data_IF_338698130735
#
_entry.id   IF_338698130735
#
_cell.length_a   1.000
_cell.length_b   1.000
_cell.length_c   1.000
_cell.angle_alpha   90.00
_cell.angle_beta   90.00
_cell.angle_gamma   90.00
#
_symmetry.space_group_name_H-M   'P 1'
#
loop_
_entity.id
_entity.type
_entity.pdbx_description
1 polymer ?
#
# COMPACT_ATOMS: atom_id res chain seq x y z
N UNK A 1 17.90 12.38 0.61
CA UNK A 1 17.30 11.21 -0.05
C UNK A 1 17.01 11.59 -1.65
N UNK A 2 18.10 11.21 -2.36
CA UNK A 2 18.25 10.80 -4.14
C UNK A 2 16.68 9.93 -4.07
N UNK A 3 16.17 10.81 -4.31
CA UNK A 3 14.60 9.64 -5.16
C UNK A 3 16.12 9.06 -6.22
N UNK A 4 16.17 7.51 -6.14
CA UNK A 4 17.15 7.09 -7.04
C UNK A 4 15.96 6.51 -8.48
N UNK A 5 16.29 7.55 -9.64
CA UNK A 5 15.71 7.68 -10.99
C UNK A 5 14.97 5.73 -10.96
N UNK A 6 13.97 5.78 -10.41
CA UNK A 6 13.02 4.43 -10.97
C UNK A 6 12.79 5.09 -12.23
N UNK A 7 13.02 4.27 -12.77
CA UNK A 7 12.91 4.01 -14.74
C UNK A 7 11.46 3.61 -14.74
N UNK A 8 10.80 5.49 -14.62
CA UNK A 8 9.13 5.22 -15.64
C UNK A 8 9.33 4.27 -16.56
N UNK A 9 8.94 3.15 -16.73
CA UNK A 9 8.79 2.43 -17.99
C UNK A 9 8.14 3.05 -18.64
N UNK A 10 8.79 4.22 -19.46
CA UNK A 10 8.25 5.06 -20.70
C UNK A 10 7.47 4.00 -21.78
N UNK A 11 6.31 3.88 -21.47
CA UNK A 11 5.31 3.26 -22.94
C UNK A 11 5.77 3.54 -23.94
N UNK A 12 6.32 3.18 -25.28
CA UNK A 12 6.37 4.15 -26.15
C UNK A 12 5.15 4.88 -27.01
N UNK A 13 4.07 4.74 -26.88
CA UNK A 13 3.18 5.57 -27.49
C UNK A 13 1.97 6.22 -26.73
N UNK A 14 1.77 6.34 -25.05
CA UNK A 14 0.47 6.78 -24.91
C UNK A 14 0.83 7.70 -22.86
N UNK A 15 -0.29 8.51 -23.17
CA UNK A 15 -0.60 9.11 -21.43
C UNK A 15 -0.24 7.68 -20.62
N UNK A 16 0.75 7.97 -19.69
CA UNK A 16 1.01 6.24 -18.92
C UNK A 16 -0.35 6.64 -17.79
N UNK A 17 -1.08 5.04 -17.93
CA UNK A 17 -2.21 5.14 -17.27
C UNK A 17 -1.65 4.89 -16.02
N UNK A 18 -1.74 5.81 -15.06
CA UNK A 18 -1.03 6.13 -13.82
C UNK A 18 -1.97 6.16 -13.04
N UNK A 19 -2.16 5.87 -11.51
CA UNK A 19 -2.80 6.83 -10.51
C UNK A 19 -2.15 6.39 -9.11
N UNK A 20 -2.87 7.81 -8.68
CA UNK A 20 -1.63 7.87 -7.18
C UNK A 20 -2.68 7.12 -6.12
N UNK A 21 -2.29 6.59 -5.32
CA UNK A 21 -3.05 6.00 -3.80
C UNK A 21 -2.88 7.05 -2.80
N UNK A 22 -2.75 8.00 -2.31
CA UNK A 22 -2.91 8.70 -1.01
C UNK A 22 -3.57 8.12 0.09
N UNK A 23 -2.94 7.43 1.16
CA UNK A 23 -3.01 7.11 2.34
C UNK A 23 -2.72 8.33 3.96
N UNK A 24 -3.76 8.42 4.66
CA UNK A 24 -3.30 9.00 6.00
C UNK A 24 -3.39 8.09 6.44
N UNK A 25 -2.74 8.01 7.96
CA UNK A 25 -2.92 6.97 9.04
C UNK A 25 -3.67 7.92 10.08
N UNK A 26 -4.53 7.95 10.71
CA UNK A 26 -4.93 8.48 11.79
C UNK A 26 -4.96 7.92 13.20
N UNK A 27 -5.20 6.58 13.35
CA UNK A 27 -4.96 5.81 14.47
C UNK A 27 -4.42 4.49 14.20
N UNK A 28 -3.45 3.62 14.96
CA UNK A 28 -3.23 2.72 14.77
C UNK A 28 -3.21 1.84 15.82
N UNK A 29 -3.87 2.51 17.39
CA UNK A 29 -3.18 1.56 18.62
C UNK A 29 -3.80 0.63 18.97
N UNK A 30 -5.61 0.39 18.41
CA UNK A 30 -6.36 -0.60 18.36
C UNK A 30 -5.32 -1.83 17.49
N UNK A 31 -5.01 -1.71 16.44
CA UNK A 31 -4.48 -2.64 15.64
C UNK A 31 -3.21 -3.34 16.05
N UNK A 32 -2.18 -2.35 17.06
CA UNK A 32 -1.21 -2.53 17.60
C UNK A 32 -1.62 -3.50 19.10
N UNK A 33 -2.58 -2.56 19.83
CA UNK A 33 -2.83 -3.59 21.06
C UNK A 33 -3.12 -5.09 20.72
N UNK A 34 -3.87 -5.02 20.04
CA UNK A 34 -4.97 -6.52 19.09
C UNK A 34 -2.95 -7.58 18.82
N UNK A 35 -2.02 -6.72 18.00
CA UNK A 35 -1.15 -7.78 17.53
C UNK A 35 -0.61 -8.08 18.96
N UNK A 36 0.02 -7.35 19.84
CA UNK A 36 0.56 -7.26 20.84
C UNK A 36 0.36 -8.01 21.88
N UNK A 37 -1.44 -8.80 21.88
CA UNK A 37 -2.15 -9.21 22.73
C UNK A 37 -2.35 -10.70 21.86
N UNK A 38 -1.97 -10.93 20.57
CA UNK A 38 -1.92 -11.98 20.05
C UNK A 38 -0.68 -12.67 20.18
N UNK A 39 0.78 -11.96 19.90
CA UNK A 39 2.18 -12.23 20.49
C UNK A 39 2.10 -12.61 21.87
N UNK A 40 1.59 -12.68 22.63
CA UNK A 40 1.55 -12.85 23.99
C UNK A 40 0.79 -14.30 24.65
N UNK A 41 -0.34 -13.88 23.48
CA UNK A 41 -1.14 -15.45 23.78
C UNK A 41 -0.08 -16.49 23.17
N UNK A 42 0.48 -16.40 21.80
CA UNK A 42 1.13 -17.33 21.80
C UNK A 42 2.47 -17.62 21.95
N UNK A 43 3.60 -16.72 22.98
CA UNK A 43 4.62 -17.02 24.20
C UNK A 43 3.62 -18.23 25.29
N UNK A 44 3.90 -19.58 24.94
CA UNK A 44 3.78 -20.19 25.77
C UNK A 44 4.90 -20.01 27.36
N UNK A 45 5.58 -19.10 27.18
CA UNK A 45 6.64 -18.71 28.37
C UNK A 45 5.66 -18.24 29.67
N UNK A 46 4.75 -17.32 29.42
CA UNK A 46 4.05 -16.50 30.83
C UNK A 46 2.78 -17.58 31.27
N UNK A 47 3.07 -17.87 32.72
CA UNK A 47 1.54 -17.95 33.57
C UNK A 47 0.41 -17.65 32.69
N UNK A 48 -0.66 -18.04 32.92
CA UNK A 48 -1.55 -17.64 32.13
C UNK A 48 -2.31 -16.59 32.91
N UNK A 49 -2.25 -16.42 34.37
CA UNK A 49 -2.49 -16.02 35.52
C UNK A 49 -1.85 -14.34 35.61
N UNK A 50 -0.85 -14.49 35.26
CA UNK A 50 0.07 -13.22 35.18
C UNK A 50 -0.10 -12.58 33.59
N UNK A 51 -0.10 -13.36 32.56
CA UNK A 51 -0.54 -12.68 31.07
C UNK A 51 -1.46 -11.88 30.74
N UNK A 52 -2.09 -11.64 31.33
CA UNK A 52 -3.59 -10.64 31.40
C UNK A 52 -2.99 -9.28 31.68
N UNK A 53 -1.92 -9.13 32.79
CA UNK A 53 -1.81 -7.53 33.67
C UNK A 53 -0.41 -7.56 32.63
N UNK A 54 0.00 -8.37 32.47
CA UNK A 54 1.65 -7.82 31.56
C UNK A 54 1.45 -7.96 29.81
N UNK A 55 0.01 -7.83 29.37
CA UNK A 55 -0.19 -8.11 28.11
C UNK A 55 -0.83 -6.82 27.96
N UNK A 56 -1.77 -6.50 29.12
CA UNK A 56 -2.45 -5.12 28.86
C UNK A 56 -0.74 -3.76 29.28
N UNK A 57 -0.35 -3.69 30.17
CA UNK A 57 1.08 -3.14 30.16
C UNK A 57 1.87 -2.56 29.29
N UNK A 58 2.17 -4.03 28.55
CA UNK A 58 2.86 -4.37 27.01
C UNK A 58 2.48 -3.41 26.17
N UNK A 59 1.07 -4.04 25.67
CA UNK A 59 0.27 -3.20 24.94
C UNK A 59 0.39 -1.47 24.81
N UNK A 60 0.15 -0.99 26.31
CA UNK A 60 -0.09 0.21 26.32
C UNK A 60 1.31 1.13 26.36
N UNK A 61 2.84 0.01 26.31
CA UNK A 61 4.06 1.13 26.10
C UNK A 61 4.14 0.72 24.66
N UNK A 62 3.72 -0.32 24.11
CA UNK A 62 4.12 -0.54 22.35
C UNK A 62 2.95 0.20 21.78
N UNK A 63 2.02 0.43 22.03
CA UNK A 63 1.36 1.35 21.53
C UNK A 63 2.13 3.05 21.48
N UNK A 64 2.48 3.36 22.70
CA UNK A 64 3.66 4.32 22.29
C UNK A 64 4.65 4.68 21.63
N UNK A 65 4.85 3.32 21.03
CA UNK A 65 5.94 3.17 20.29
C UNK A 65 5.55 3.28 18.85
N UNK A 66 4.61 2.66 18.51
CA UNK A 66 3.96 2.12 17.20
C UNK A 66 3.03 3.33 16.80
N UNK A 67 4.00 4.71 16.57
CA UNK A 67 3.30 6.10 16.28
C UNK A 67 2.51 5.87 14.89
N UNK A 68 1.63 6.51 14.08
CA UNK A 68 1.42 6.60 12.98
C UNK A 68 2.41 6.57 11.63
N UNK A 69 3.67 7.32 12.37
CA UNK A 69 4.73 7.21 11.38
C UNK A 69 5.15 5.61 11.31
N UNK A 70 5.04 5.15 12.00
CA UNK A 70 6.19 3.50 12.06
C UNK A 70 4.82 2.57 10.79
N UNK A 71 3.92 2.94 11.43
CA UNK A 71 2.43 2.46 10.67
C UNK A 71 2.35 2.84 9.53
N UNK A 72 2.66 4.07 8.79
CA UNK A 72 2.33 4.23 7.89
C UNK A 72 3.93 3.51 6.53
N UNK A 73 5.49 3.41 7.34
CA UNK A 73 6.37 2.95 6.95
C UNK A 73 6.13 1.67 6.34
N UNK A 74 5.53 0.77 7.59
CA UNK A 74 4.78 -0.66 7.74
C UNK A 74 4.14 -1.25 6.65
N UNK A 75 3.14 0.47 6.00
CA UNK A 75 2.02 -0.03 4.86
C UNK A 75 2.71 0.23 3.17
N UNK A 76 3.62 0.98 3.34
CA UNK A 76 4.63 1.60 2.54
C UNK A 76 5.63 0.16 2.17
N UNK A 77 6.37 -0.55 3.02
CA UNK A 77 6.97 -1.44 2.65
C UNK A 77 5.93 -3.24 1.75
N UNK A 78 4.88 -3.21 2.37
CA UNK A 78 3.89 -4.48 2.53
C UNK A 78 2.56 -4.27 1.53
N UNK A 79 2.09 -2.61 1.19
CA UNK A 79 1.08 -2.95 0.66
C UNK A 79 1.05 -3.16 -0.70
N UNK A 80 2.25 -2.40 -1.35
CA UNK A 80 2.71 -2.47 -2.76
C UNK A 80 2.51 -4.23 -3.64
N UNK A 81 3.20 -4.83 -2.88
CA UNK A 81 3.29 -5.87 -2.97
C UNK A 81 1.96 -6.71 -2.81
N UNK A 82 0.81 -6.66 -1.58
CA UNK A 82 -0.29 -6.75 -1.86
C UNK A 82 -1.87 -6.36 -2.97
N UNK A 83 -0.69 -5.33 -3.64
CA UNK A 83 -1.99 -4.68 -4.37
C UNK A 83 -1.36 -5.63 -6.02
N UNK A 84 -0.94 -5.38 -5.77
CA UNK A 84 0.38 -6.31 -7.48
C UNK A 84 -0.07 -7.70 -7.43
N UNK A 85 -0.22 -8.38 -6.26
CA UNK A 85 -0.94 -10.08 -6.23
C UNK A 85 -2.67 -9.80 -6.26
N UNK A 86 -3.10 -8.96 -5.82
CA UNK A 86 -4.67 -8.85 -5.85
C UNK A 86 -5.18 -8.29 -7.27
N UNK A 87 -4.44 -7.56 -7.94
CA UNK A 87 -4.75 -7.15 -9.30
C UNK A 87 -4.74 -8.01 -10.09
N UNK A 88 -3.33 -9.04 -9.81
CA UNK A 88 -3.08 -10.06 -10.82
C UNK A 88 -4.06 -11.48 -10.93
N UNK A 89 -4.61 -11.12 -9.85
CA UNK A 89 -5.74 -12.46 -9.15
C UNK A 89 -6.98 -11.90 -10.12
N UNK A 90 -7.46 -10.82 -10.37
CA UNK A 90 -8.08 -10.38 -10.99
C UNK A 90 -7.90 -10.23 -12.85
N UNK A 91 -6.68 -10.32 -13.02
CA UNK A 91 -6.52 -10.26 -14.65
C UNK A 91 -5.69 -8.91 -15.07
N UNK A 92 -5.13 -8.24 -14.03
CA UNK A 92 -4.74 -6.53 -14.39
C UNK A 92 -3.14 -6.57 -14.06
N UNK A 93 -2.07 -6.52 -14.93
CA UNK A 93 -0.82 -6.92 -14.17
C UNK A 93 -0.43 -5.09 -14.26
N UNK A 94 0.14 -5.27 -13.00
CA UNK A 94 0.00 -3.38 -12.12
C UNK A 94 1.42 -3.55 -11.83
N UNK A 95 2.12 -2.04 -11.73
CA UNK A 95 3.32 -2.10 -11.29
C UNK A 95 3.04 -0.98 -10.00
N UNK A 96 3.66 -1.09 -8.61
CA UNK A 96 2.93 0.42 -7.56
C UNK A 96 4.35 -0.28 -6.48
N UNK A 97 4.38 1.35 -6.50
CA UNK A 97 5.56 1.92 -6.01
C UNK A 97 5.45 3.07 -4.99
N UNK A 98 6.00 2.95 -3.61
CA UNK A 98 6.08 4.35 -2.66
C UNK A 98 6.91 5.50 -3.56
N UNK A 99 5.99 6.55 -3.96
CA UNK A 99 6.53 7.82 -4.56
C UNK A 99 6.81 9.12 -3.68
N UNK A 100 6.19 8.97 -2.07
CA UNK A 100 6.25 9.75 -1.36
C UNK A 100 5.87 9.24 0.10
N UNK A 101 6.91 9.40 1.32
CA UNK A 101 6.25 9.34 2.79
C UNK A 101 6.66 10.86 3.45
N UNK A 102 5.71 10.93 4.52
CA UNK A 102 6.36 11.97 5.53
C UNK A 102 5.16 11.55 6.72
N UNK A 103 5.69 10.88 7.48
CA UNK A 103 4.58 11.22 8.69
C UNK A 103 3.97 9.86 8.89
N UNK A 104 2.98 10.35 9.00
CA UNK A 104 1.74 9.25 8.46
C UNK A 104 1.10 9.38 7.36
N UNK A 105 1.68 10.22 6.09
CA UNK A 105 1.20 10.15 4.68
C UNK A 105 2.22 9.10 3.48
N UNK A 106 1.66 8.64 2.92
CA UNK A 106 1.87 7.52 2.34
C UNK A 106 1.75 7.82 1.02
N UNK A 107 2.05 7.91 -0.58
CA UNK A 107 1.20 8.02 -1.84
C UNK A 107 2.55 6.87 -2.61
N UNK A 108 1.19 5.88 -2.91
CA UNK A 108 2.10 4.99 -3.97
C UNK A 108 1.49 5.45 -5.04
N UNK A 109 2.24 5.29 -6.50
CA UNK A 109 1.86 5.34 -7.54
C UNK A 109 1.80 4.08 -8.61
N UNK A 110 0.72 3.87 -9.13
CA UNK A 110 0.35 2.34 -9.58
C UNK A 110 0.16 2.63 -10.83
N UNK A 111 1.12 1.96 -11.92
CA UNK A 111 0.78 2.09 -13.30
C UNK A 111 0.20 0.50 -13.63
N UNK A 112 -1.17 0.77 -14.60
CA UNK A 112 -1.54 -0.44 -15.18
C UNK A 112 -0.95 -0.65 -16.71
N UNK A 113 -0.20 -1.64 -16.67
CA UNK A 113 0.62 -2.17 -17.64
C UNK A 113 0.26 -2.91 -18.53
N UNK A 114 -0.85 -3.86 -18.44
CA UNK A 114 -1.78 -5.09 -18.90
C UNK A 114 -2.86 -5.28 -18.39
N UNK A 115 -3.67 -5.71 -19.15
CA UNK A 115 -5.36 -5.94 -19.24
C UNK A 115 -5.55 -7.14 -19.64
N UNK A 116 -5.48 -8.68 -18.47
CA UNK A 116 -6.16 -9.95 -19.46
C UNK A 116 -7.89 -9.64 -19.40
N UNK A 117 -8.13 -9.12 -20.91
CA UNK A 117 -9.71 -9.56 -20.86
C UNK A 117 -10.50 -10.74 -20.86
N UNK A 118 -9.61 -11.99 -20.93
CA UNK A 118 -9.95 -13.35 -20.57
C UNK A 118 -10.18 -14.10 -19.06
N UNK A 119 -9.52 -12.93 -18.26
CA UNK A 119 -9.66 -13.77 -16.98
C UNK A 119 -10.74 -12.54 -15.99
N UNK A 120 -10.27 -10.91 -16.79
CA UNK A 120 -11.55 -10.05 -16.19
C UNK A 120 -12.81 -10.22 -16.56
N UNK A 121 -13.40 -11.38 -17.32
CA UNK A 121 -14.84 -11.32 -17.91
C UNK A 121 -15.21 -13.09 -17.19
N UNK A 122 -14.25 -13.71 -17.07
CA UNK A 122 -14.29 -14.87 -16.16
C UNK A 122 -14.34 -15.30 -14.72
N UNK A 123 -13.63 -13.61 -14.14
CA UNK A 123 -14.18 -13.56 -13.05
C UNK A 123 -15.14 -13.54 -12.34
N UNK A 124 -15.82 -14.79 -12.10
CA UNK A 124 -17.18 -15.20 -11.20
C UNK A 124 -17.36 -14.78 -10.11
N UNK A 125 -15.95 -14.37 -9.20
CA UNK A 125 -15.99 -13.67 -7.94
C UNK A 125 -15.69 -12.50 -7.50
N UNK A 126 -15.63 -11.49 -8.37
CA UNK A 126 -15.46 -10.13 -8.20
C UNK A 126 -16.66 -9.71 -7.62
N UNK A 127 -16.37 -8.28 -6.80
CA UNK A 127 -17.31 -7.50 -6.14
C UNK A 127 -18.20 -7.05 -7.02
N UNK A 128 -19.33 -6.69 -7.38
CA UNK A 128 -20.64 -6.24 -7.97
C UNK A 128 -20.27 -5.19 -9.77
N UNK A 129 -19.02 -4.55 -8.94
CA UNK A 129 -18.60 -3.27 -9.81
C UNK A 129 -17.76 -4.23 -11.17
N UNK A 130 -17.12 -5.61 -10.78
CA UNK A 130 -16.39 -6.08 -12.23
C UNK A 130 -17.06 -7.07 -13.17
N UNK A 131 -18.30 -7.42 -12.83
CA UNK A 131 -19.12 -8.30 -13.29
C UNK A 131 -19.77 -7.13 -14.93
N UNK A 132 -19.96 -5.79 -14.13
CA UNK A 132 -20.48 -5.03 -15.54
C UNK A 132 -19.64 -5.01 -16.39
N UNK A 133 -18.25 -5.09 -16.35
CA UNK A 133 -16.85 -5.04 -17.46
C UNK A 133 -17.15 -6.27 -18.11
N UNK A 134 -17.12 -6.98 -17.79
CA UNK A 134 -17.25 -8.44 -18.47
C UNK A 134 -18.26 -8.82 -19.45
N UNK A 135 -19.50 -7.89 -19.43
CA UNK A 135 -20.38 -7.82 -20.40
C UNK A 135 -20.26 -7.34 -21.21
N UNK A 136 -19.60 -6.07 -21.40
CA UNK A 136 -19.61 -4.83 -22.00
C UNK A 136 -18.74 -5.47 -22.83
N UNK A 137 -17.39 -5.87 -22.38
CA UNK A 137 -16.06 -6.15 -23.18
C UNK A 137 -16.80 -7.73 -24.03
N UNK A 138 -17.66 -8.30 -23.49
CA UNK A 138 -18.27 -9.50 -23.99
C UNK A 138 -18.95 -9.72 -25.36
N UNK A 139 -19.58 -8.75 -24.76
CA UNK A 139 -21.38 -8.09 -26.41
C UNK A 139 -20.24 -7.08 -27.27
N UNK A 140 -19.14 -6.34 -26.54
CA UNK A 140 -18.77 -5.55 -27.61
C UNK A 140 -17.56 -6.21 -28.54
N UNK A 141 -16.90 -6.67 -27.59
CA UNK A 141 -15.43 -7.56 -28.35
C UNK A 141 -15.72 -8.78 -29.29
N UNK A 142 -16.89 -9.46 -28.75
CA UNK A 142 -17.67 -10.45 -30.02
C UNK A 142 -17.39 -9.95 -31.16
N UNK A 143 -17.63 -8.83 -31.45
CA UNK A 143 -18.11 -8.25 -33.08
C UNK A 143 -16.72 -7.33 -33.75
N UNK A 144 -15.95 -7.12 -33.01
CA UNK A 144 -14.54 -6.44 -32.97
C UNK A 144 -13.48 -7.83 -33.38
N UNK A 145 -13.08 -8.48 -34.39
CA UNK A 145 -11.64 -9.39 -34.86
C UNK A 145 -11.08 -9.52 -34.36
N UNK A 146 -10.31 -10.52 -34.21
CA UNK A 146 -8.90 -10.78 -33.68
C UNK A 146 -8.08 -9.49 -34.42
N UNK A 147 -7.86 -9.50 -35.10
CA UNK A 147 -6.97 -7.72 -35.56
C UNK A 147 -7.21 -6.88 -35.30
N UNK A 148 -8.01 -6.44 -34.19
CA UNK A 148 -7.94 -5.07 -33.25
C UNK A 148 -8.01 -5.79 -31.69
N UNK A 149 -7.54 -6.87 -31.71
CA UNK A 149 -7.71 -7.70 -29.65
C UNK A 149 -6.18 -6.73 -29.39
N UNK A 150 -5.44 -6.35 -30.23
CA UNK A 150 -4.13 -5.95 -29.38
C UNK A 150 -4.45 -4.11 -29.21
N UNK A 151 -5.05 -3.48 -29.91
CA UNK A 151 -5.63 -2.12 -29.88
C UNK A 151 -6.39 -1.86 -28.31
N UNK A 152 -7.44 -3.19 -28.31
CA UNK A 152 -7.92 -2.91 -27.16
C UNK A 152 -7.57 -3.30 -25.99
N UNK A 153 -6.42 -4.34 -25.69
CA UNK A 153 -6.01 -4.75 -24.52
C UNK A 153 -5.50 -3.65 -23.69
N UNK A 154 -4.40 -3.12 -25.07
CA UNK A 154 -3.06 -2.20 -24.73
C UNK A 154 -3.56 -1.14 -24.58
N UNK A 155 -4.67 -0.67 -25.69
CA UNK A 155 -4.97 0.86 -25.70
C UNK A 155 -6.23 1.35 -24.65
N UNK A 156 -7.35 0.69 -25.25
CA UNK A 156 -8.75 0.53 -24.76
C UNK A 156 -9.21 0.35 -23.51
N UNK A 157 -8.79 -0.80 -22.83
CA UNK A 157 -8.95 -1.61 -21.98
C UNK A 157 -8.02 -0.59 -20.61
N UNK A 158 -6.69 -0.61 -20.73
CA UNK A 158 -6.41 0.28 -19.09
C UNK A 158 -6.51 1.31 -19.07
N UNK A 159 -7.39 2.64 -19.88
CA UNK A 159 -7.82 3.29 -19.14
C UNK A 159 -9.23 3.02 -18.93
N UNK A 160 -10.08 2.10 -19.26
CA UNK A 160 -11.54 2.08 -18.81
C UNK A 160 -10.95 1.45 -17.33
N UNK A 161 -10.10 0.47 -17.13
CA UNK A 161 -10.01 -0.34 -16.20
C UNK A 161 -9.38 0.73 -15.11
N UNK A 162 -8.36 2.14 -15.08
CA UNK A 162 -7.91 2.92 -14.50
C UNK A 162 -9.14 3.31 -13.73
N UNK A 163 -9.65 4.39 -14.56
CA UNK A 163 -11.08 4.84 -13.89
C UNK A 163 -11.81 3.91 -13.26
N UNK A 164 -12.16 2.36 -13.30
CA UNK A 164 -12.34 1.89 -12.01
C UNK A 164 -11.87 1.53 -10.94
N UNK A 165 -10.24 1.51 -11.31
CA UNK A 165 -9.66 1.10 -9.96
C UNK A 165 -9.81 2.24 -8.96
N UNK A 166 -9.79 3.69 -9.25
CA UNK A 166 -9.89 4.73 -8.41
C UNK A 166 -11.21 4.21 -7.55
N UNK A 167 -11.76 3.53 -7.95
CA UNK A 167 -13.01 3.10 -6.91
C UNK A 167 -13.23 1.97 -6.02
N UNK A 168 -12.21 0.92 -7.21
CA UNK A 168 -12.18 -0.51 -6.14
C UNK A 168 -11.23 -0.60 -5.23
N UNK A 169 -10.23 0.38 -5.34
CA UNK A 169 -9.16 0.30 -4.74
C UNK A 169 -9.60 0.82 -3.42
N UNK A 170 -10.26 1.91 -3.23
CA UNK A 170 -10.47 2.26 -1.91
C UNK A 170 -11.20 1.86 -0.54
N UNK A 171 -12.47 0.71 -1.95
CA UNK A 171 -13.14 -0.23 -0.71
C UNK A 171 -12.70 -1.64 -0.74
N UNK A 172 -11.54 -1.74 -1.30
CA UNK A 172 -11.17 -3.31 -1.43
C UNK A 172 -9.70 -2.74 0.38
N UNK A 173 -9.19 -1.50 0.29
CA UNK A 173 -8.47 -1.09 0.97
C UNK A 173 -9.13 -0.77 2.42
N UNK A 174 -10.32 -0.56 2.41
CA UNK A 174 -11.16 0.22 3.15
C UNK A 174 -11.65 -1.12 4.27
N UNK A 175 -11.81 -2.11 4.06
CA UNK A 175 -12.09 -3.46 4.26
C UNK A 175 -11.24 -3.86 5.16
N UNK A 176 -9.75 -4.21 4.40
CA UNK A 176 -8.57 -4.66 4.98
C UNK A 176 -7.63 -3.57 6.13
N UNK A 177 -8.28 -2.36 5.88
CA UNK A 177 -7.81 -1.28 6.87
C UNK A 177 -8.48 -1.67 8.42
N UNK A 178 -9.91 -1.95 8.18
CA UNK A 178 -10.92 -2.22 8.72
C UNK A 178 -10.67 -2.90 9.75
N UNK A 179 -10.19 -4.46 8.79
CA UNK A 179 -9.92 -5.84 9.68
C UNK A 179 -8.60 -5.53 10.08
N UNK A 180 -7.94 -5.34 10.19
CA UNK A 180 -6.66 -4.68 10.99
C UNK A 180 -6.94 -3.79 12.15
N UNK A 181 -8.32 -2.78 12.33
CA UNK A 181 -8.35 -1.66 13.21
C UNK A 181 -7.00 -0.84 12.96
N UNK A 182 -7.40 -0.52 11.69
CA UNK A 182 -6.16 0.98 11.36
C UNK A 182 -7.57 1.86 11.24
N UNK A 183 -7.37 3.05 11.63
CA UNK A 183 -8.56 4.35 10.90
C UNK A 183 -7.35 4.76 9.80
N UNK A 184 -7.32 4.86 8.62
CA UNK A 184 -7.08 5.71 7.64
C UNK A 184 -7.69 6.17 6.53
N UNK A 185 -7.44 7.02 6.08
CA UNK A 185 -7.99 8.20 4.88
C UNK A 185 -7.33 7.51 3.23
N UNK A 186 -8.15 6.61 2.53
CA UNK A 186 -7.39 6.24 1.31
C UNK A 186 -8.34 6.66 0.27
N UNK A 187 -7.31 7.71 -0.31
CA UNK A 187 -7.79 8.44 -1.99
C UNK A 187 -6.80 8.09 -2.87
N UNK A 188 -7.72 7.67 -4.09
CA UNK A 188 -7.20 7.06 -5.34
C UNK A 188 -7.53 8.57 -6.65
N UNK A 189 -6.08 8.91 -7.07
CA UNK A 189 -6.64 9.90 -8.10
C UNK A 189 -5.76 9.65 -9.49
N UNK A 190 -6.05 10.52 -10.03
CA UNK A 190 -5.93 10.32 -12.12
C UNK A 190 -4.49 11.48 -11.44
N UNK A 191 -3.57 11.46 -12.70
CA UNK A 191 -2.36 11.78 -12.59
C UNK A 191 -3.42 13.63 -12.55
N UNK A 192 -3.60 14.19 -13.63
CA UNK A 192 -4.24 15.48 -13.55
C UNK A 192 -4.94 16.17 -12.14
N UNK A 193 -5.51 15.43 -11.09
CA UNK A 193 -5.82 15.86 -9.81
C UNK A 193 -4.67 15.69 -8.78
N UNK A 194 -4.17 14.62 -8.79
CA UNK A 194 -2.77 14.31 -7.75
C UNK A 194 -2.39 15.13 -7.15
N UNK A 195 -1.59 16.34 -8.15
CA UNK A 195 -0.85 17.20 -7.12
C UNK A 195 -1.51 18.37 -6.47
N UNK A 196 -2.41 18.66 -6.82
CA UNK A 196 -3.74 19.89 -6.22
C UNK A 196 -3.71 19.14 -5.01
N UNK A 197 -4.36 17.52 -4.97
CA UNK A 197 -4.89 17.02 -3.54
C UNK A 197 -3.55 16.84 -2.85
N UNK A 198 -2.59 16.07 -3.16
CA UNK A 198 -0.83 15.78 -2.26
C UNK A 198 -0.93 17.69 -1.75
N UNK A 199 -0.52 18.47 -2.54
CA UNK A 199 -0.17 19.69 -1.62
C UNK A 199 -1.02 20.42 -1.06
N UNK A 200 -2.50 20.06 -0.82
CA UNK A 200 -3.37 20.23 0.10
C UNK A 200 -3.35 19.08 1.36
N UNK A 201 -3.39 17.97 1.14
CA UNK A 201 -3.37 17.10 2.02
C UNK A 201 -1.96 17.09 2.77
N UNK A 202 -0.63 17.46 2.45
CA UNK A 202 0.92 17.60 2.58
C UNK A 202 0.61 18.69 4.01
N UNK A 203 0.20 19.90 3.37
CA UNK A 203 -0.16 21.55 3.99
C UNK A 203 -0.79 20.83 5.18
N UNK A 204 -1.81 20.70 5.25
CA UNK A 204 -2.52 20.11 6.20
C UNK A 204 -2.14 19.05 7.29
N UNK A 205 -1.02 17.91 7.14
CA UNK A 205 -0.42 16.90 7.41
C UNK A 205 0.79 18.07 8.44
N UNK A 206 1.59 18.71 7.73
CA UNK A 206 2.59 19.74 8.39
C UNK A 206 2.12 20.60 9.30
N UNK A 207 0.82 21.12 9.47
CA UNK A 207 -0.04 21.64 10.41
C UNK A 207 -0.18 21.18 11.58
N UNK A 208 -0.40 19.74 11.55
CA UNK A 208 -0.47 18.77 12.32
C UNK A 208 0.38 18.28 13.44
N UNK A 209 1.40 19.29 12.72
CA UNK A 209 3.03 18.43 13.60
C UNK A 209 3.09 19.41 14.75
N UNK A 210 3.62 18.80 15.98
CA UNK A 210 3.51 19.57 17.09
C UNK A 210 5.08 20.35 17.12
N UNK A 211 4.53 21.73 17.37
CA UNK A 211 5.81 23.02 17.47
C UNK A 211 6.91 22.20 18.50
N UNK A 212 7.82 22.08 17.60
CA UNK A 212 9.05 21.25 18.51
C UNK A 212 9.60 19.88 18.61
N UNK A 213 8.89 19.24 17.57
CA UNK A 213 9.40 18.23 16.67
C UNK A 213 10.35 18.47 15.63
N UNK A 214 11.14 19.11 15.72
CA UNK A 214 12.24 19.88 14.58
C UNK A 214 12.93 18.45 14.24
N UNK A 215 12.70 17.59 13.06
CA UNK A 215 13.66 16.71 12.54
C UNK A 215 14.79 16.99 12.52
N UNK A 216 15.46 17.15 14.05
CA UNK A 216 16.82 16.90 14.07
C UNK A 216 17.07 15.18 13.73
N UNK A 217 16.70 15.20 12.14
CA UNK A 217 17.55 14.37 11.29
C UNK A 217 18.97 14.37 12.15
N UNK A 218 19.52 13.03 13.04
CA UNK A 218 20.92 12.97 13.01
C UNK A 218 21.22 12.76 11.42
N UNK A 219 21.95 13.53 10.73
CA UNK A 219 22.58 13.92 9.74
C UNK A 219 23.42 12.80 10.56
N UNK A 220 23.34 11.44 10.05
CA UNK A 220 24.80 10.41 9.82
C UNK A 220 25.70 11.38 9.10
N UNK A 221 26.37 12.36 9.45
CA UNK A 221 27.46 12.46 8.61
C UNK A 221 28.36 11.46 9.95
N UNK A 222 28.63 10.37 9.07
CA UNK A 222 29.51 9.53 10.36
C UNK A 222 30.29 9.08 9.52
N UNK A 223 31.51 8.94 9.07
CA UNK A 223 32.77 8.34 9.02
C UNK A 223 32.74 7.00 8.05
N UNK A 224 32.43 6.97 6.84
CA UNK A 224 32.96 5.28 6.15
C UNK A 224 34.60 5.33 6.76
N UNK A 225 35.08 4.89 7.59
CA UNK A 225 36.49 4.05 7.48
C UNK A 225 36.39 3.04 8.69
N UNK A 226 36.83 2.00 8.01
CA UNK A 226 37.03 0.61 8.29
C UNK A 226 36.37 0.00 10.29
N UNK A 227 35.47 -0.89 9.58
CA UNK A 227 35.88 -2.28 10.16
C UNK A 227 35.17 -3.83 10.22
N UNK A 228 35.29 -3.70 8.61
CA UNK A 228 35.01 -5.61 8.87
C UNK A 228 35.81 -6.50 9.94
N UNK A 229 35.06 -6.68 10.87
CA UNK A 229 35.12 -7.95 12.06
C UNK A 229 33.59 -8.61 12.00
N UNK A 230 33.69 -9.30 10.99
CA UNK A 230 32.58 -10.87 11.53
C UNK A 230 32.51 -11.10 12.62
N UNK A 231 31.56 -11.03 13.15
CA UNK A 231 30.99 -12.25 14.69
C UNK A 231 29.68 -12.46 13.75
N UNK A 232 29.68 -13.31 13.63
CA UNK A 232 28.09 -14.18 13.76
C UNK A 232 27.74 -14.41 14.98
N UNK A 233 26.40 -13.54 14.74
CA UNK A 233 25.95 -14.03 15.93
C UNK A 233 23.96 -13.83 15.39
N UNK A 234 23.56 -14.86 14.61
CA UNK A 234 22.16 -14.86 14.56
C UNK A 234 21.25 -14.32 15.57
N UNK A 235 20.53 -13.35 16.05
CA UNK A 235 19.83 -13.09 16.61
C UNK A 235 18.84 -12.11 16.01
N UNK A 236 17.85 -13.40 15.02
CA UNK A 236 17.06 -13.22 14.26
C UNK A 236 15.89 -11.85 14.71
N UNK A 237 16.31 -10.61 14.03
CA UNK A 237 14.81 -9.73 14.30
C UNK A 237 13.92 -10.19 13.18
N UNK A 238 13.15 -11.68 14.02
CA UNK A 238 11.97 -11.93 13.05
C UNK A 238 10.70 -11.49 13.59
N UNK A 239 10.29 -10.35 13.96
CA UNK A 239 9.32 -9.69 14.71
C UNK A 239 8.11 -9.37 13.85
N UNK A 240 8.34 -9.44 12.55
CA UNK A 240 7.46 -8.41 11.80
C UNK A 240 7.33 -9.23 10.12
N UNK A 241 7.80 -10.06 10.42
CA UNK A 241 7.86 -11.08 8.88
C UNK A 241 6.25 -11.65 8.27
N UNK A 242 5.68 -12.74 9.28
CA UNK A 242 4.66 -13.82 9.01
C UNK A 242 3.14 -12.67 8.89
N UNK A 243 3.30 -11.25 8.45
CA UNK A 243 1.91 -10.94 8.34
C UNK A 243 1.68 -9.87 7.24
N UNK A 244 2.29 -9.58 6.01
CA UNK A 244 1.58 -9.43 4.64
C UNK A 244 1.78 -10.47 3.20
#
# INVERSE_FOLDING_TARGET
MMLSSQEVLELPNGTPNVLYLNIVVHDATDAVEAKVKQKLKRSSLLPRQLSKAVANRAARAASGIASNPVIASMLGEKLPQKIITKMEEKGITVACFEVFREGPYVVFQIQVLKVDAVVLTNSKHSSTGVVLMGTIIKHGFGLIGTNNQQWVEEGFLPQVVQKKLETIIPELLAGKLEEKNLVADTVVLGEAKQSRYFFAKYREIQMQKPVGFSSRMRSSSGNSSSLFKRSNSSASVDAFSEAA
#
